data_IF_698143961836
#
_entry.id   IF_698143961836
#
_cell.length_a   1.000
_cell.length_b   1.000
_cell.length_c   1.000
_cell.angle_alpha   90.00
_cell.angle_beta   90.00
_cell.angle_gamma   90.00
#
_symmetry.space_group_name_H-M   'P 1'
#
loop_
_entity.id
_entity.type
_entity.pdbx_description
1 polymer ?
#
# COMPACT_ATOMS: atom_id res chain seq x y z
N UNK A 1 -13.49 -1.23 -4.52
CA UNK A 1 -12.96 -2.73 -4.25
C UNK A 1 -11.96 -2.56 -5.68
N UNK A 2 -12.64 -2.63 -6.71
CA UNK A 2 -11.79 -2.79 -8.31
C UNK A 2 -10.82 -1.40 -8.63
N UNK A 3 -11.29 -0.38 -8.10
CA UNK A 3 -10.05 1.19 -7.91
C UNK A 3 -9.25 0.85 -7.18
N UNK A 4 -9.40 0.74 -6.14
CA UNK A 4 -8.09 0.54 -5.00
C UNK A 4 -7.20 -0.89 -5.60
N UNK A 5 -7.71 -1.76 -6.18
CA UNK A 5 -6.98 -2.92 -6.83
C UNK A 5 -6.33 -2.53 -7.80
N UNK A 6 -6.81 -1.37 -9.02
CA UNK A 6 -5.94 -1.38 -10.13
C UNK A 6 -5.09 -0.24 -9.44
N UNK A 7 -5.31 0.74 -8.54
CA UNK A 7 -4.08 1.77 -8.38
C UNK A 7 -2.98 1.02 -7.73
N UNK A 8 -2.95 0.05 -6.92
CA UNK A 8 -2.50 -1.08 -6.05
C UNK A 8 -1.56 -1.77 -7.39
N UNK A 9 -2.47 -2.20 -8.45
CA UNK A 9 -1.36 -2.84 -9.71
C UNK A 9 -0.44 -1.50 -10.24
N UNK A 10 -0.42 -0.23 -10.42
CA UNK A 10 -0.14 0.54 -10.96
C UNK A 10 1.39 0.70 -10.49
N UNK A 11 1.04 0.72 -8.89
CA UNK A 11 2.21 1.24 -8.13
C UNK A 11 3.03 0.18 -7.70
N UNK A 12 2.47 -1.09 -8.11
CA UNK A 12 3.60 -2.11 -7.77
C UNK A 12 4.29 -2.43 -8.70
N UNK A 13 3.50 -2.60 -9.78
CA UNK A 13 3.83 -2.99 -11.16
C UNK A 13 5.12 -1.96 -11.54
N UNK A 14 4.47 -0.72 -11.64
CA UNK A 14 5.51 0.53 -11.65
C UNK A 14 6.12 0.85 -10.65
N UNK A 15 6.47 0.37 -9.63
CA UNK A 15 7.60 0.12 -8.59
C UNK A 15 8.71 -0.89 -8.90
N UNK A 16 8.09 -1.85 -9.30
CA UNK A 16 9.14 -3.20 -9.86
C UNK A 16 9.71 -2.53 -10.94
N UNK A 17 9.00 -2.17 -12.06
CA UNK A 17 9.51 -1.48 -13.51
C UNK A 17 10.81 -0.72 -13.11
N UNK A 18 10.52 0.62 -12.28
CA UNK A 18 11.28 1.65 -11.66
C UNK A 18 13.15 1.28 -11.07
N UNK A 19 12.56 0.16 -10.03
CA UNK A 19 14.07 -0.77 -9.84
C UNK A 19 14.44 -1.27 -11.12
N UNK A 20 13.81 -1.97 -12.23
CA UNK A 20 14.55 -2.59 -13.87
C UNK A 20 15.23 -1.63 -14.10
N UNK A 21 14.24 -0.10 -14.79
CA UNK A 21 14.39 1.08 -14.98
C UNK A 21 15.92 1.59 -14.86
N UNK A 22 16.04 1.37 -13.30
CA UNK A 22 17.59 2.05 -12.75
C UNK A 22 18.76 1.64 -12.91
N UNK A 23 18.76 0.46 -13.72
CA UNK A 23 19.61 0.23 -14.47
C UNK A 23 20.09 0.61 -15.68
N UNK A 24 19.35 1.25 -16.53
CA UNK A 24 19.59 1.88 -17.72
C UNK A 24 19.84 4.03 -17.24
N UNK A 25 20.36 3.63 -15.88
CA UNK A 25 20.17 5.42 -15.83
C UNK A 25 21.84 5.46 -14.96
N UNK A 26 22.50 5.56 -15.69
CA UNK A 26 24.35 6.19 -14.87
C UNK A 26 24.68 6.49 -13.83
N UNK A 27 23.68 7.91 -14.11
CA UNK A 27 24.28 8.57 -13.04
C UNK A 27 23.02 9.01 -11.95
N UNK A 28 21.77 8.45 -12.05
CA UNK A 28 20.79 8.35 -11.46
C UNK A 28 20.36 7.11 -10.76
N UNK A 29 21.08 6.10 -11.12
CA UNK A 29 20.60 4.43 -10.63
C UNK A 29 19.96 4.14 -9.36
N UNK A 30 21.08 4.69 -7.82
CA UNK A 30 20.71 4.68 -6.55
C UNK A 30 18.73 5.45 -6.85
N UNK A 31 18.58 6.52 -6.97
CA UNK A 31 17.75 7.06 -6.48
C UNK A 31 16.74 6.93 -7.14
N UNK A 32 16.12 6.31 -8.01
CA UNK A 32 15.64 5.78 -9.11
C UNK A 32 15.53 4.38 -8.92
N UNK A 33 16.44 3.89 -8.35
CA UNK A 33 15.96 2.68 -7.46
C UNK A 33 15.17 2.40 -6.35
N UNK A 34 15.88 3.25 -5.61
CA UNK A 34 15.22 3.83 -4.36
C UNK A 34 14.19 4.29 -4.35
N UNK A 35 13.58 5.28 -5.07
CA UNK A 35 12.72 5.48 -5.47
C UNK A 35 11.14 4.09 -5.87
N UNK A 36 11.92 3.40 -7.08
CA UNK A 36 10.74 2.25 -6.87
C UNK A 36 10.56 1.47 -5.87
N UNK A 37 11.90 0.99 -5.62
CA UNK A 37 11.61 0.48 -4.02
C UNK A 37 10.38 1.10 -2.76
N UNK A 38 11.24 2.81 -2.74
CA UNK A 38 9.54 3.07 -1.97
C UNK A 38 8.16 3.30 -2.56
N UNK A 39 7.99 3.03 -3.92
CA UNK A 39 6.99 3.17 -4.39
C UNK A 39 6.05 1.85 -4.04
N UNK A 40 6.96 0.48 -4.12
CA UNK A 40 6.63 -0.64 -3.72
C UNK A 40 5.66 -0.87 -2.71
N UNK A 41 6.63 -0.87 -1.61
CA UNK A 41 6.39 -0.64 -0.15
C UNK A 41 4.87 0.55 0.05
N UNK A 42 4.74 1.28 -0.71
CA UNK A 42 3.81 2.10 -0.37
C UNK A 42 2.41 1.55 -1.17
N UNK A 43 2.56 0.75 -1.92
CA UNK A 43 1.52 -0.08 -2.79
C UNK A 43 1.55 -1.24 -1.61
N UNK A 44 2.47 -1.76 -0.96
CA UNK A 44 2.01 -2.84 0.24
C UNK A 44 1.53 -2.42 1.07
N UNK A 45 1.75 -0.78 2.31
CA UNK A 45 1.18 -0.43 2.73
C UNK A 45 -0.25 0.03 2.42
N UNK A 46 -0.47 0.27 1.52
CA UNK A 46 -1.90 0.90 0.52
C UNK A 46 -2.60 -0.54 0.71
N UNK A 47 -2.46 -1.80 0.34
CA UNK A 47 -2.89 -2.91 0.68
C UNK A 47 -3.78 -3.87 2.10
N UNK A 48 -2.07 -3.45 3.02
CA UNK A 48 -2.25 -3.78 4.03
C UNK A 48 -3.52 -2.64 5.22
N UNK A 49 -3.60 -1.40 5.12
CA UNK A 49 -4.58 -0.51 5.74
C UNK A 49 -5.71 -1.02 5.76
N UNK A 50 -5.73 -1.03 6.96
CA UNK A 50 -7.23 -2.03 7.72
C UNK A 50 -8.48 -0.60 6.67
N UNK A 51 -9.15 -1.04 6.44
CA UNK A 51 -10.90 -0.06 6.45
C UNK A 51 -11.36 -0.13 7.44
N UNK A 52 -11.15 1.12 8.43
CA UNK A 52 -12.08 0.85 9.40
C UNK A 52 -12.83 0.09 9.98
N UNK A 53 -13.33 -1.26 10.48
CA UNK A 53 -14.46 -1.37 11.33
C UNK A 53 -14.17 -2.23 12.81
N UNK A 54 -12.67 -1.59 13.00
CA UNK A 54 -12.48 -2.30 14.57
C UNK A 54 -12.68 -1.83 15.51
N UNK A 55 -13.18 -0.52 15.83
CA UNK A 55 -13.95 0.12 16.68
C UNK A 55 -15.66 -0.54 16.40
N UNK A 56 -16.08 -1.21 15.79
CA UNK A 56 -17.97 -1.30 16.09
C UNK A 56 -17.43 -2.84 17.39
N UNK A 57 -17.31 -3.02 18.50
CA UNK A 57 -17.18 -3.80 19.07
C UNK A 57 -18.98 -3.99 19.29
N UNK A 58 -19.09 -5.06 18.37
CA UNK A 58 -20.90 -6.35 18.56
C UNK A 58 -20.86 -7.01 19.52
N UNK A 59 -19.47 -7.12 20.23
CA UNK A 59 -19.43 -7.73 21.42
C UNK A 59 -19.11 -6.72 23.04
N UNK A 60 -19.95 -6.12 23.20
CA UNK A 60 -19.49 -5.19 24.48
C UNK A 60 -19.87 -5.93 25.87
N UNK A 61 -18.58 -6.44 26.97
CA UNK A 61 -19.25 -7.15 27.79
C UNK A 61 -20.32 -6.30 28.78
N UNK A 62 -20.16 -4.84 28.75
CA UNK A 62 -21.21 -4.38 29.26
C UNK A 62 -22.71 -4.13 29.33
N UNK A 63 -23.38 -5.28 28.01
CA UNK A 63 -24.37 -5.00 27.42
C UNK A 63 -24.29 -3.55 26.86
N UNK A 64 -25.88 -3.48 26.50
CA UNK A 64 -26.08 -2.21 26.00
C UNK A 64 -26.63 -1.29 26.83
N UNK A 65 -26.10 0.25 26.74
CA UNK A 65 -26.92 0.89 27.84
C UNK A 65 -27.87 0.98 28.07
N UNK A 66 -28.96 0.95 27.24
CA UNK A 66 -30.36 1.09 27.17
C UNK A 66 -31.12 -0.16 27.13
N UNK A 67 -30.69 -1.03 28.06
CA UNK A 67 -31.19 -2.33 28.52
C UNK A 67 -31.17 -2.60 30.02
#
# INVERSE_FOLDING_TARGET
MILSFIFFMILFLGGIYLMGLAQSLEDFQAIVFTGGLLITMLSLAFMMRQGGTATRRSNNWSGNATE
#
